data_IF_805713387409
#
_entry.id   IF_805713387409
#
_cell.length_a   1.000
_cell.length_b   1.000
_cell.length_c   1.000
_cell.angle_alpha   90.00
_cell.angle_beta   90.00
_cell.angle_gamma   90.00
#
_symmetry.space_group_name_H-M   'P 1'
#
loop_
_entity.id
_entity.type
_entity.pdbx_description
1 polymer ?
#
# COMPACT_ATOMS: atom_id res chain seq x y z
N UNK A 1 32.21 5.52 20.13
CA UNK A 1 31.51 4.28 19.52
C UNK A 1 31.43 4.98 17.94
N UNK A 2 31.99 4.03 17.16
CA UNK A 2 31.81 4.59 15.99
C UNK A 2 30.62 3.94 15.19
N UNK A 3 29.39 4.78 15.55
CA UNK A 3 28.46 4.11 14.32
C UNK A 3 28.75 4.56 12.92
N UNK A 4 28.49 3.83 11.89
CA UNK A 4 28.74 4.53 10.89
C UNK A 4 27.21 5.65 10.51
N UNK A 5 27.82 6.55 10.09
CA UNK A 5 25.98 7.16 9.20
C UNK A 5 25.13 6.37 8.60
N UNK A 6 23.85 6.49 9.50
CA UNK A 6 23.01 5.82 8.73
C UNK A 6 21.74 7.25 7.78
N UNK A 7 21.15 6.90 6.01
CA UNK A 7 20.91 7.64 5.29
C UNK A 7 19.73 7.26 4.87
N UNK A 8 18.70 8.45 4.61
CA UNK A 8 17.30 8.17 4.73
C UNK A 8 16.57 9.05 3.34
N UNK A 9 15.77 9.14 2.47
CA UNK A 9 15.56 9.57 1.75
C UNK A 9 13.89 9.33 1.85
N UNK A 10 12.94 10.10 2.00
CA UNK A 10 11.63 9.92 2.07
C UNK A 10 10.98 11.26 1.03
N UNK A 11 9.57 10.69 0.23
CA UNK A 11 8.70 11.41 -0.64
C UNK A 11 7.26 11.30 -0.43
N UNK A 12 7.04 12.50 0.42
CA UNK A 12 5.25 12.89 0.06
C UNK A 12 5.17 14.21 -0.01
N UNK A 13 4.09 14.01 -0.94
CA UNK A 13 3.86 15.34 -1.96
C UNK A 13 2.22 14.91 -2.50
N UNK A 14 1.80 15.74 -2.61
CA UNK A 14 0.43 16.13 -2.66
C UNK A 14 -0.49 15.19 -3.75
N UNK A 15 0.97 14.83 -5.02
CA UNK A 15 0.50 13.44 -5.78
C UNK A 15 0.55 12.34 -5.32
N UNK A 16 1.12 12.06 -4.38
CA UNK A 16 1.21 11.02 -3.91
C UNK A 16 -0.06 10.17 -2.91
N UNK A 17 -1.36 10.16 -3.49
CA UNK A 17 -2.65 9.90 -2.85
C UNK A 17 -2.96 9.36 -3.72
N UNK A 18 -4.30 8.55 -3.23
CA UNK A 18 -5.37 7.71 -4.14
C UNK A 18 -6.77 7.52 -3.56
N UNK A 19 -7.85 7.94 -4.01
CA UNK A 19 -9.16 7.90 -3.26
C UNK A 19 -9.76 6.71 -3.93
N UNK A 20 -10.02 6.03 -2.70
CA UNK A 20 -10.71 5.01 -2.48
C UNK A 20 -11.82 4.34 -2.08
N UNK A 21 -12.70 3.67 -2.47
CA UNK A 21 -14.11 3.12 -1.23
C UNK A 21 -13.63 1.45 -1.27
N UNK A 22 -13.70 1.45 0.42
CA UNK A 22 -13.65 0.18 1.33
C UNK A 22 -14.77 -0.05 2.41
N UNK A 23 -14.47 -1.15 2.88
CA UNK A 23 -14.88 -1.65 3.75
C UNK A 23 -13.94 -2.24 4.80
N UNK A 24 -13.99 -2.53 6.02
CA UNK A 24 -12.75 -3.47 7.02
C UNK A 24 -13.79 -4.50 7.68
N UNK A 25 -13.57 -5.37 7.91
CA UNK A 25 -13.85 -6.16 9.50
C UNK A 25 -13.25 -5.75 10.95
N UNK A 26 -13.94 -6.11 11.67
CA UNK A 26 -13.18 -5.54 12.83
C UNK A 26 -13.48 -6.78 14.06
N UNK A 27 -12.90 -6.84 15.32
CA UNK A 27 -13.10 -7.79 16.03
C UNK A 27 -14.51 -7.87 16.65
N UNK A 28 -14.85 -8.90 17.17
CA UNK A 28 -16.49 -9.61 17.59
C UNK A 28 -17.31 -9.22 16.42
N UNK A 29 -16.84 -9.97 14.98
CA UNK A 29 -17.39 -10.30 14.19
C UNK A 29 -18.48 -9.65 13.37
N UNK A 30 -17.85 -7.97 13.91
CA UNK A 30 -18.22 -6.32 12.82
C UNK A 30 -17.87 -6.76 11.79
N UNK A 31 -18.20 -5.93 11.08
CA UNK A 31 -18.11 -5.24 9.93
C UNK A 31 -18.77 -3.75 9.06
N UNK A 32 -18.13 -3.07 9.22
CA UNK A 32 -18.93 -1.61 9.07
C UNK A 32 -19.11 -0.90 7.51
N UNK A 33 -19.84 -0.66 7.20
CA UNK A 33 -20.65 -0.29 5.69
C UNK A 33 -19.26 0.11 4.93
N UNK A 34 -19.57 -0.14 3.27
CA UNK A 34 -18.38 0.77 2.24
C UNK A 34 -18.88 2.15 2.56
N UNK A 35 -17.67 2.66 2.78
CA UNK A 35 -17.30 4.29 2.99
C UNK A 35 -15.90 4.53 1.59
N UNK A 36 -15.43 5.51 1.89
CA UNK A 36 -14.19 5.57 1.32
C UNK A 36 -13.58 7.17 1.93
N UNK A 37 -12.23 7.08 1.38
CA UNK A 37 -10.97 8.09 2.05
C UNK A 37 -9.89 8.32 0.91
N UNK A 38 -10.13 9.62 1.17
CA UNK A 38 -8.43 10.57 0.37
C UNK A 38 -7.51 9.82 0.81
N UNK A 39 -6.53 8.38 1.03
CA UNK A 39 -5.30 8.24 1.00
C UNK A 39 -4.05 9.32 0.80
N UNK A 40 -3.56 9.48 1.61
CA UNK A 40 -1.66 10.33 1.21
C UNK A 40 -0.88 8.70 1.77
N UNK A 41 0.27 8.76 0.92
CA UNK A 41 0.93 7.84 1.19
C UNK A 41 2.30 8.20 0.82
N UNK A 42 3.10 8.16 1.96
CA UNK A 42 4.90 8.66 2.57
C UNK A 42 5.86 7.23 2.13
N UNK A 43 7.10 7.66 1.50
CA UNK A 43 7.45 6.08 1.06
C UNK A 43 8.80 7.20 1.67
N UNK A 44 9.71 5.81 2.55
CA UNK A 44 11.23 6.51 2.92
C UNK A 44 11.85 5.30 2.62
N UNK A 45 13.00 5.24 1.94
CA UNK A 45 14.11 4.54 1.46
C UNK A 45 15.62 4.78 2.28
N UNK A 46 15.93 3.96 3.26
CA UNK A 46 17.61 3.93 3.64
C UNK A 46 18.08 2.66 3.03
N UNK A 47 19.37 3.25 3.23
CA UNK A 47 20.40 2.57 2.58
C UNK A 47 22.10 3.24 2.60
N UNK A 48 22.75 2.80 1.98
CA UNK A 48 24.11 3.74 1.56
C UNK A 48 23.94 4.73 0.99
N UNK A 49 24.95 6.05 1.06
CA UNK A 49 25.07 6.91 -0.28
C UNK A 49 26.22 6.40 -1.22
N UNK A 50 25.57 6.11 -2.24
CA UNK A 50 26.92 5.57 -3.63
C UNK A 50 27.69 6.24 -3.46
N UNK A 51 28.98 5.71 -4.16
CA UNK A 51 29.98 6.51 -4.57
C UNK A 51 29.80 7.14 -5.58
N UNK A 52 29.34 6.92 -6.44
CA UNK A 52 29.37 7.52 -7.61
C UNK A 52 28.41 8.96 -7.90
N UNK A 53 26.77 8.53 -7.51
CA UNK A 53 25.57 9.58 -7.15
C UNK A 53 25.69 10.25 -6.12
N UNK A 54 25.94 9.62 -4.81
CA UNK A 54 26.24 10.25 -3.34
C UNK A 54 25.08 10.92 -2.94
N UNK A 55 24.13 10.27 -3.42
CA UNK A 55 22.78 10.25 -2.57
C UNK A 55 22.20 8.57 -2.46
N UNK A 56 20.96 7.87 -1.56
CA UNK A 56 20.86 6.73 -1.42
C UNK A 56 19.60 6.64 -2.42
N UNK A 57 18.49 7.51 -2.88
CA UNK A 57 17.61 6.99 -3.76
C UNK A 57 17.64 8.34 -4.58
N UNK A 58 17.29 7.91 -6.11
CA UNK A 58 16.71 9.28 -6.82
C UNK A 58 15.36 9.86 -6.34
N UNK A 59 15.14 10.81 -5.91
CA UNK A 59 13.66 11.37 -5.51
C UNK A 59 12.89 11.29 -6.95
N UNK A 60 13.37 11.36 -7.92
CA UNK A 60 12.22 11.44 -9.38
C UNK A 60 12.01 10.03 -9.10
N UNK A 61 12.94 9.06 -9.42
CA UNK A 61 12.59 7.45 -9.38
C UNK A 61 11.17 7.34 -8.63
N UNK A 62 11.79 7.65 -7.03
CA UNK A 62 10.72 6.59 -5.79
C UNK A 62 9.56 7.74 -6.21
N UNK A 63 9.82 8.67 -6.53
CA UNK A 63 8.28 9.31 -6.58
C UNK A 63 7.54 9.07 -7.95
N UNK A 64 8.31 8.47 -9.38
CA UNK A 64 7.86 7.99 -10.57
C UNK A 64 7.51 6.56 -9.64
N UNK A 65 7.73 5.62 -9.16
CA UNK A 65 7.50 4.28 -8.56
C UNK A 65 6.42 4.69 -7.82
N UNK A 66 6.33 5.14 -6.89
CA UNK A 66 5.60 5.86 -6.03
C UNK A 66 3.70 6.30 -6.86
N UNK A 67 3.71 7.17 -7.39
CA UNK A 67 2.67 7.81 -8.25
C UNK A 67 1.95 6.56 -9.60
N UNK A 68 2.85 5.47 -9.50
CA UNK A 68 2.33 4.36 -10.70
C UNK A 68 1.55 3.35 -9.36
N UNK A 69 2.10 3.03 -8.31
CA UNK A 69 1.46 2.36 -7.20
C UNK A 69 -0.09 2.94 -6.90
N UNK A 70 0.23 4.00 -6.44
CA UNK A 70 -1.14 5.08 -6.43
C UNK A 70 -2.36 5.00 -7.24
N UNK A 71 -1.41 5.39 -8.40
CA UNK A 71 -2.52 4.91 -9.66
C UNK A 71 -3.27 3.64 -10.04
N UNK A 72 -2.60 2.70 -9.74
CA UNK A 72 -3.13 1.23 -9.45
C UNK A 72 -4.25 0.48 -8.83
N UNK A 73 -4.69 1.56 -8.09
CA UNK A 73 -5.58 1.41 -6.60
C UNK A 73 -6.71 2.66 -6.58
N UNK A 74 -6.20 4.07 -7.30
CA UNK A 74 -7.17 5.11 -7.33
C UNK A 74 -8.28 4.72 -8.01
N UNK A 75 -9.22 5.46 -7.35
CA UNK A 75 -10.55 5.54 -8.46
C UNK A 75 -11.24 3.80 -8.11
N UNK A 76 -11.00 3.19 -6.87
CA UNK A 76 -11.61 1.39 -7.18
C UNK A 76 -11.74 1.29 -5.73
N UNK A 77 -12.79 0.33 -5.68
CA UNK A 77 -13.14 -0.47 -4.18
C UNK A 77 -12.04 -1.48 -4.23
N UNK A 78 -11.37 -1.21 -3.30
CA UNK A 78 -10.66 -2.09 -2.57
C UNK A 78 -11.09 -3.44 -1.68
N UNK A 79 -10.65 -4.80 -2.48
CA UNK A 79 -11.57 -5.63 -1.73
C UNK A 79 -10.27 -6.48 -1.54
N UNK A 80 -10.41 -7.56 -0.39
CA UNK A 80 -9.29 -8.02 0.54
C UNK A 80 -9.58 -9.38 0.16
N UNK A 81 -8.94 -9.95 -1.07
CA UNK A 81 -9.19 -11.67 -1.60
C UNK A 81 -8.44 -12.54 -0.68
N UNK A 82 -7.11 -12.29 0.27
CA UNK A 82 -7.02 -13.02 1.27
C UNK A 82 -7.28 -12.94 2.39
N UNK A 83 -8.84 -13.17 3.13
CA UNK A 83 -9.51 -12.66 3.92
C UNK A 83 -10.19 -13.73 4.57
N UNK A 84 -10.02 -14.04 5.45
CA UNK A 84 -10.67 -15.10 6.34
C UNK A 84 -11.91 -15.35 6.43
N UNK A 85 -12.69 -14.26 6.15
CA UNK A 85 -14.33 -13.52 6.79
C UNK A 85 -14.71 -13.32 5.36
N UNK A 86 -14.18 -11.99 4.73
CA UNK A 86 -14.65 -11.58 3.29
C UNK A 86 -14.32 -12.61 1.93
N UNK A 87 -15.65 -12.65 1.45
CA UNK A 87 -14.96 -13.67 0.17
C UNK A 87 -15.39 -12.95 -1.13
N UNK A 88 -14.37 -13.12 -1.60
CA UNK A 88 -14.69 -12.35 -3.09
C UNK A 88 -14.42 -13.29 -4.17
N UNK A 89 -15.56 -13.24 -5.30
CA UNK A 89 -15.18 -13.99 -6.56
C UNK A 89 -15.47 -13.53 -7.48
N UNK A 90 -15.07 -13.59 -8.56
CA UNK A 90 -15.21 -12.61 -9.99
C UNK A 90 -16.31 -13.64 -10.66
N UNK A 91 -17.20 -13.04 -11.21
CA UNK A 91 -18.39 -13.68 -11.92
C UNK A 91 -18.44 -12.62 -13.18
N UNK A 92 -17.93 -13.04 -14.81
CA UNK A 92 -17.98 -12.59 -15.62
C UNK A 92 -17.46 -10.99 -15.29
N UNK A 93 -18.16 -10.04 -15.52
CA UNK A 93 -18.22 -8.66 -15.45
C UNK A 93 -18.45 -7.91 -13.77
N UNK A 94 -18.31 -8.79 -13.00
CA UNK A 94 -19.07 -8.57 -11.88
C UNK A 94 -18.12 -9.08 -11.00
N UNK A 95 -17.98 -8.39 -9.43
CA UNK A 95 -17.17 -9.30 -8.72
C UNK A 95 -18.76 -9.21 -7.13
N UNK A 96 -18.89 -10.43 -6.75
CA UNK A 96 -19.74 -10.71 -5.96
C UNK A 96 -18.92 -10.61 -4.61
N UNK A 97 -19.50 -10.22 -3.37
CA UNK A 97 -18.55 -10.03 -1.92
C UNK A 97 -19.43 -10.87 -0.66
N UNK A 98 -19.28 -11.28 0.25
CA UNK A 98 -20.08 -12.49 0.93
C UNK A 98 -19.72 -11.98 2.37
N UNK A 99 -19.60 -11.39 3.57
CA UNK A 99 -19.14 -11.13 4.63
C UNK A 99 -20.14 -12.42 5.67
N UNK A 100 -18.58 -13.23 6.47
CA UNK A 100 -19.09 -14.26 7.18
C UNK A 100 -20.14 -15.30 6.43
N UNK A 101 -20.22 -15.42 5.22
CA UNK A 101 -20.50 -16.24 4.27
C UNK A 101 -22.65 -15.85 3.84
N UNK A 102 -22.53 -14.46 4.03
CA UNK A 102 -23.50 -13.87 3.65
C UNK A 102 -23.22 -12.83 2.43
N UNK A 103 -23.81 -12.71 1.75
CA UNK A 103 -23.93 -11.99 0.52
C UNK A 103 -23.96 -10.25 1.05
N UNK A 104 -23.08 -9.79 0.37
CA UNK A 104 -23.13 -8.27 0.94
C UNK A 104 -23.20 -7.37 -0.25
N UNK A 105 -22.34 -7.38 -1.00
CA UNK A 105 -22.39 -6.40 -2.05
C UNK A 105 -21.55 -7.11 -3.36
N UNK A 106 -22.21 -6.44 -5.07
CA UNK A 106 -22.10 -6.84 -5.86
C UNK A 106 -21.38 -5.20 -7.04
N UNK A 107 -20.08 -5.58 -7.06
CA UNK A 107 -19.54 -4.48 -8.16
C UNK A 107 -19.06 -4.52 -9.34
N UNK A 108 -19.07 -3.62 -10.05
CA UNK A 108 -18.78 -4.33 -12.05
C UNK A 108 -17.17 -4.33 -11.42
N UNK A 109 -16.63 -5.53 -12.25
CA UNK A 109 -15.24 -5.61 -12.18
C UNK A 109 -14.23 -4.52 -12.55
N UNK A 110 -14.27 -3.60 -13.28
CA UNK A 110 -13.41 -2.90 -13.42
C UNK A 110 -13.23 -1.64 -12.85
N UNK A 111 -14.35 -1.36 -11.79
CA UNK A 111 -14.45 -0.39 -10.62
C UNK A 111 -13.63 -1.18 -9.33
N UNK A 112 -13.42 -2.17 -9.60
CA UNK A 112 -12.59 -3.32 -7.95
C UNK A 112 -10.88 -3.71 -8.20
N UNK A 113 -10.31 -3.15 -7.20
CA UNK A 113 -8.97 -3.74 -6.63
C UNK A 113 -8.88 -4.98 -5.61
N UNK A 114 -8.78 -6.06 -6.93
CA UNK A 114 -8.44 -7.75 -5.90
C UNK A 114 -7.18 -7.68 -5.46
N UNK A 115 -7.08 -7.39 -4.14
CA UNK A 115 -5.65 -7.01 -3.22
C UNK A 115 -5.47 -8.42 -2.77
N UNK A 116 -4.22 -9.04 -2.66
CA UNK A 116 -3.66 -10.30 -1.63
C UNK A 116 -3.78 -9.50 -0.69
N UNK A 117 -4.64 -9.49 0.54
CA UNK A 117 -4.86 -8.72 1.82
C UNK A 117 -5.53 -9.44 2.57
N UNK A 118 -5.38 -9.92 3.84
CA UNK A 118 -6.31 -10.18 5.06
C UNK A 118 -7.66 -8.98 4.78
N UNK A 119 -7.60 -8.29 5.11
CA UNK A 119 -8.32 -6.62 5.37
C UNK A 119 -7.35 -5.60 4.61
N UNK A 120 -8.37 -4.54 4.30
CA UNK A 120 -8.14 -3.49 3.66
C UNK A 120 -8.04 -2.36 4.80
N UNK A 121 -7.34 -2.30 5.54
CA UNK A 121 -6.94 -1.29 7.04
C UNK A 121 -5.31 -0.60 6.64
N UNK A 122 -5.71 0.46 7.00
CA UNK A 122 -4.36 1.10 6.56
C UNK A 122 -2.84 0.79 7.07
N UNK A 123 -2.61 -0.43 7.60
CA UNK A 123 -1.38 -1.10 7.87
C UNK A 123 -1.06 -2.00 7.10
N UNK A 124 -2.26 -2.86 6.17
CA UNK A 124 -2.29 -3.73 5.63
C UNK A 124 -2.01 -2.90 4.04
N UNK A 125 -2.86 -1.89 3.23
CA UNK A 125 -2.68 -1.03 2.45
C UNK A 125 -0.84 -0.73 2.99
N UNK A 126 -0.40 -0.03 3.38
CA UNK A 126 0.84 0.45 3.81
C UNK A 126 2.08 -1.16 3.59
N UNK A 127 1.31 -2.13 3.87
CA UNK A 127 2.42 -3.13 3.70
C UNK A 127 2.16 -3.63 2.75
N UNK A 128 0.87 -3.79 1.67
CA UNK A 128 1.35 -3.81 0.46
C UNK A 128 1.84 -3.56 -0.57
N UNK A 129 1.71 -2.06 -0.33
CA UNK A 129 2.60 -0.80 -0.98
C UNK A 129 4.07 -0.63 -0.75
N UNK A 130 4.29 -0.80 0.69
CA UNK A 130 5.63 -1.51 0.91
C UNK A 130 6.63 -2.96 0.03
N UNK A 131 6.10 -3.63 0.27
CA UNK A 131 6.08 -5.05 -0.92
C UNK A 131 6.43 -4.23 -2.25
N UNK A 132 5.22 -3.77 -2.71
CA UNK A 132 5.24 -3.84 -3.99
C UNK A 132 6.24 -2.44 -4.61
N UNK A 133 6.80 -1.80 -3.51
CA UNK A 133 7.95 -0.85 -3.51
C UNK A 133 9.28 -1.69 -3.00
N UNK A 134 9.51 -2.83 -2.76
CA UNK A 134 10.48 -3.44 -2.58
C UNK A 134 11.08 -4.20 -3.92
N UNK A 135 10.04 -4.80 -4.28
CA UNK A 135 9.82 -5.60 -5.14
C UNK A 135 10.57 -4.99 -6.73
N UNK A 136 9.53 -3.44 -6.69
CA UNK A 136 10.53 -3.12 -8.39
C UNK A 136 11.81 -2.33 -7.91
N UNK A 137 12.41 -1.78 -6.38
CA UNK A 137 13.94 -1.47 -6.01
C UNK A 137 14.83 -2.77 -6.14
N UNK A 138 14.05 -4.00 -6.16
CA UNK A 138 14.70 -5.32 -6.48
C UNK A 138 15.41 -5.60 -7.50
N UNK A 139 13.99 -5.12 -8.86
CA UNK A 139 14.04 -5.14 -10.38
C UNK A 139 15.15 -3.73 -10.48
N UNK A 140 15.46 -2.89 -9.85
CA UNK A 140 16.18 -2.12 -10.35
C UNK A 140 17.71 -2.08 -9.83
N UNK A 141 17.80 -3.51 -8.80
CA UNK A 141 19.37 -3.49 -8.79
C UNK A 141 19.81 -2.54 -8.19
N UNK A 142 18.81 -2.56 -6.99
CA UNK A 142 19.24 -1.68 -5.50
C UNK A 142 19.92 -2.07 -4.25
N UNK A 143 20.89 -2.47 -4.72
CA UNK A 143 21.51 -3.77 -3.62
C UNK A 143 21.81 -2.54 -2.55
N UNK A 144 22.07 -1.84 -2.78
CA UNK A 144 22.45 -0.72 -1.54
C UNK A 144 21.51 -0.14 -0.35
N UNK A 145 20.04 -0.61 -0.86
CA UNK A 145 19.43 -0.32 -0.03
C UNK A 145 19.05 -1.15 1.03
N UNK A 146 18.66 -0.88 2.44
CA UNK A 146 18.90 -1.74 3.54
C UNK A 146 17.49 -1.70 4.65
N UNK A 147 17.11 -0.44 4.39
CA UNK A 147 15.32 -1.17 4.50
C UNK A 147 14.25 0.19 3.60
N UNK A 148 12.99 -0.14 3.91
CA UNK A 148 12.18 0.95 3.12
C UNK A 148 10.80 0.68 4.11
N UNK A 149 10.17 2.08 4.81
CA UNK A 149 9.18 2.58 4.92
C UNK A 149 8.01 3.05 4.34
N UNK A 150 6.81 2.79 4.62
CA UNK A 150 5.03 3.06 3.80
C UNK A 150 4.75 3.23 5.32
N UNK A 151 4.02 4.73 5.00
CA UNK A 151 3.02 5.39 5.33
C UNK A 151 2.00 5.33 4.94
N UNK A 152 0.84 5.09 5.11
CA UNK A 152 -0.45 5.36 4.80
C UNK A 152 -1.68 6.37 5.69
N UNK A 153 -1.71 7.37 5.14
CA UNK A 153 -2.49 8.16 6.21
C UNK A 153 -4.08 8.10 5.56
N UNK A 154 -4.94 7.50 6.44
CA UNK A 154 -6.38 7.03 5.67
C UNK A 154 -7.36 8.57 6.02
N UNK A 155 -6.60 9.08 7.49
CA UNK A 155 -7.62 10.69 7.54
C UNK A 155 -6.86 11.40 8.42
N UNK A 156 -6.73 12.63 8.77
CA UNK A 156 -6.03 14.01 8.73
C UNK A 156 -5.62 13.14 10.19
N UNK A 157 -4.10 13.20 10.25
CA UNK A 157 -4.07 12.62 11.68
C UNK A 157 -3.65 11.91 11.93
N UNK A 158 -4.53 10.91 10.96
CA UNK A 158 -4.58 9.19 11.55
C UNK A 158 -4.01 8.04 10.38
N UNK A 159 -2.60 7.75 10.42
CA UNK A 159 -1.96 6.83 9.53
C UNK A 159 -1.18 5.33 10.22
N UNK A 160 -1.11 4.91 9.05
CA UNK A 160 -0.52 3.71 9.60
C UNK A 160 1.26 3.11 8.74
N UNK A 161 1.89 2.70 9.92
CA UNK A 161 3.11 2.72 8.38
C UNK A 161 3.37 1.16 8.62
N UNK A 162 4.12 0.36 7.58
CA UNK A 162 5.02 -0.52 7.67
C UNK A 162 6.11 -0.68 7.07
N UNK A 163 7.26 -1.29 8.05
CA UNK A 163 8.84 -1.11 7.76
C UNK A 163 9.11 -2.67 7.31
N UNK A 164 9.94 -2.91 5.83
CA UNK A 164 10.58 -3.81 5.47
C UNK A 164 11.57 -3.50 5.48
N UNK A 165 12.41 -4.37 6.30
CA UNK A 165 14.34 -4.72 6.11
C UNK A 165 14.97 -5.47 4.59
N UNK A 166 15.69 -4.94 4.25
CA UNK A 166 16.66 -5.97 3.48
C UNK A 166 17.49 -7.45 4.34
N UNK A 167 17.22 -8.48 3.60
CA UNK A 167 18.23 -9.68 4.50
C UNK A 167 19.08 -9.84 3.59
#
# INVERSE_FOLDING_TARGET
>A
MNGRPQFRVTVEKDDLVFASAHFITLDGHRCEGLHGHNYRVRAAVEGDVTDTAWFVFDFIELKRIMSRLCGEIDHLVLLPTGSPRIRVAEEGDRVTVAVDGASRYVFPRRDCALLPLPNTTAEMLARLLAGRLKAALDAAGASHVTAIEMEVEENFGQSASCRLAWR
#
